data_IF_223153857517
#
_entry.id   IF_223153857517
#
_cell.length_a   1.000
_cell.length_b   1.000
_cell.length_c   1.000
_cell.angle_alpha   90.00
_cell.angle_beta   90.00
_cell.angle_gamma   90.00
#
_symmetry.space_group_name_H-M   'P 1'
#
loop_
_entity.id
_entity.type
_entity.pdbx_description
1 polymer ?
#
# COMPACT_ATOMS: atom_id res chain seq x y z
N UNK A 1 18.19 -6.67 -10.70
CA UNK A 1 18.26 -6.83 -9.05
C UNK A 1 16.67 -7.87 -9.45
N UNK A 2 16.74 -9.08 -8.38
CA UNK A 2 15.52 -9.27 -8.23
C UNK A 2 14.90 -8.93 -7.33
N UNK A 3 13.75 -7.67 -7.31
CA UNK A 3 12.70 -7.62 -6.53
C UNK A 3 12.10 -8.93 -6.08
N UNK A 4 11.63 -9.49 -5.08
CA UNK A 4 10.89 -10.52 -4.90
C UNK A 4 9.42 -9.90 -4.31
N UNK A 5 9.16 -8.77 -3.42
CA UNK A 5 8.29 -8.64 -2.35
C UNK A 5 8.14 -7.18 -3.34
N UNK A 6 7.13 -7.02 -3.91
CA UNK A 6 6.85 -5.46 -3.94
C UNK A 6 5.44 -5.42 -3.00
N UNK A 7 5.45 -3.72 -2.68
CA UNK A 7 4.41 -3.48 -1.82
C UNK A 7 3.65 -2.31 -1.96
N UNK A 8 3.15 -2.21 -3.05
CA UNK A 8 2.50 -1.04 -3.67
C UNK A 8 1.07 -0.30 -2.17
N UNK A 9 1.07 0.80 -1.60
CA UNK A 9 0.26 1.23 -1.26
C UNK A 9 -0.77 2.59 -1.99
N UNK A 10 -1.68 1.79 -2.23
CA UNK A 10 -3.05 2.70 -2.93
C UNK A 10 -3.56 3.34 -1.78
N UNK A 11 -3.50 4.84 -2.13
CA UNK A 11 -4.25 5.88 -1.28
C UNK A 11 -4.83 6.49 -2.23
N UNK A 12 -5.83 7.62 -1.59
CA UNK A 12 -6.53 8.60 -1.90
C UNK A 12 -6.67 9.64 -1.44
N UNK A 13 -5.72 10.47 -1.02
CA UNK A 13 -5.33 11.52 -0.71
C UNK A 13 -6.36 12.96 -0.92
N UNK A 14 -7.27 12.92 -2.11
CA UNK A 14 -8.14 14.09 -2.65
C UNK A 14 -9.52 13.66 -1.82
N UNK A 15 -10.19 12.11 -2.05
CA UNK A 15 -11.27 11.74 -1.05
C UNK A 15 -11.82 12.35 0.37
N UNK A 16 -10.14 12.16 0.76
CA UNK A 16 -10.40 12.81 2.76
C UNK A 16 -10.26 13.65 3.01
N UNK A 17 -10.23 14.53 1.93
CA UNK A 17 -10.07 16.35 2.54
C UNK A 17 -11.91 16.44 2.18
N UNK A 18 -12.60 15.58 1.57
CA UNK A 18 -13.99 16.34 0.98
C UNK A 18 -14.71 15.77 2.46
N UNK A 19 -14.38 14.75 2.93
CA UNK A 19 -15.19 14.15 3.80
C UNK A 19 -15.01 14.11 5.51
N UNK A 20 -13.82 15.46 5.71
CA UNK A 20 -13.36 15.42 7.10
C UNK A 20 -13.09 16.97 7.10
N UNK A 21 -13.55 18.02 7.88
CA UNK A 21 -13.35 18.91 8.59
C UNK A 21 -12.66 18.42 9.67
N UNK A 22 -12.01 17.90 9.71
CA UNK A 22 -11.01 17.09 11.68
C UNK A 22 -9.96 16.27 10.59
N UNK A 23 -9.88 16.14 9.44
CA UNK A 23 -8.59 15.26 9.10
C UNK A 23 -7.93 15.37 8.30
N UNK A 24 -7.43 16.78 8.09
CA UNK A 24 -6.39 17.38 7.46
C UNK A 24 -4.86 16.30 7.85
N UNK A 25 -4.47 16.45 8.90
CA UNK A 25 -3.76 15.56 9.52
C UNK A 25 -3.48 13.76 9.09
N UNK A 26 -4.47 13.12 8.49
CA UNK A 26 -4.25 11.80 7.69
C UNK A 26 -4.02 11.51 6.54
N UNK A 27 -3.72 12.45 5.58
CA UNK A 27 -3.20 12.56 4.17
C UNK A 27 -1.58 12.90 4.45
N UNK A 28 -1.33 13.93 5.29
CA UNK A 28 0.54 13.63 5.41
C UNK A 28 0.85 12.78 6.09
N UNK A 29 -0.36 11.64 6.97
CA UNK A 29 0.09 10.71 7.56
C UNK A 29 0.64 9.67 6.87
N UNK A 30 -0.53 9.28 5.62
CA UNK A 30 -0.31 7.91 4.79
C UNK A 30 0.95 7.90 4.32
N UNK A 31 1.40 9.08 3.94
CA UNK A 31 2.65 9.68 3.21
C UNK A 31 3.78 8.87 3.50
N UNK A 32 3.85 9.39 4.93
CA UNK A 32 4.96 9.52 5.97
C UNK A 32 5.00 8.18 6.60
N UNK A 33 3.90 7.87 6.73
CA UNK A 33 4.03 5.94 6.89
C UNK A 33 4.34 4.89 6.00
N UNK A 34 4.22 5.49 5.01
CA UNK A 34 4.30 4.57 3.43
C UNK A 34 6.21 4.97 3.36
N UNK A 35 6.92 6.12 3.16
CA UNK A 35 7.84 6.63 3.50
C UNK A 35 8.27 5.84 4.92
N UNK A 36 8.24 5.64 5.95
CA UNK A 36 8.66 4.71 7.04
C UNK A 36 8.74 3.40 7.24
N UNK A 37 7.82 3.04 6.48
CA UNK A 37 7.82 1.56 6.00
C UNK A 37 8.82 1.46 4.48
N UNK A 38 8.95 2.20 3.67
CA UNK A 38 10.37 2.01 2.68
C UNK A 38 11.62 1.79 3.70
N UNK A 39 11.93 2.68 4.50
CA UNK A 39 13.23 2.93 5.21
C UNK A 39 13.66 2.12 5.98
N UNK A 40 12.43 0.74 6.64
CA UNK A 40 12.33 0.22 7.56
C UNK A 40 12.74 -0.92 6.69
N UNK A 41 11.85 -1.53 5.56
CA UNK A 41 11.90 -2.73 4.78
C UNK A 41 13.33 -2.67 3.55
N UNK A 42 13.74 -1.30 3.62
CA UNK A 42 15.00 -1.19 3.06
C UNK A 42 16.14 -1.58 4.32
N UNK A 43 16.20 -1.60 5.38
CA UNK A 43 16.89 -1.50 6.27
C UNK A 43 17.17 -3.16 6.59
N UNK A 44 16.01 -4.03 6.68
CA UNK A 44 15.41 -5.20 7.30
C UNK A 44 15.51 -6.12 5.81
N UNK A 45 15.28 -5.95 4.52
CA UNK A 45 15.23 -6.53 3.43
C UNK A 45 15.77 -5.74 2.10
N UNK A 46 16.94 -5.46 2.39
CA UNK A 46 17.66 -4.69 1.59
C UNK A 46 17.60 -5.43 0.17
N UNK A 47 17.28 -4.49 -0.84
CA UNK A 47 17.46 -5.32 -2.60
C UNK A 47 16.49 -6.32 -2.73
N UNK A 48 15.53 -6.88 -1.85
CA UNK A 48 14.14 -7.98 -1.91
C UNK A 48 13.11 -7.29 -1.76
N UNK A 49 12.43 -6.27 -1.21
CA UNK A 49 11.52 -5.68 -1.10
C UNK A 49 11.43 -3.89 -1.35
N UNK A 50 10.56 -3.72 -2.01
CA UNK A 50 10.27 -2.50 -2.27
C UNK A 50 8.72 -2.12 -2.28
N UNK A 51 8.62 -1.08 -1.62
CA UNK A 51 7.31 -0.52 -1.58
C UNK A 51 7.67 1.05 -2.23
N UNK A 52 6.00 0.94 -2.72
CA UNK A 52 5.85 2.33 -3.19
C UNK A 52 4.31 2.90 -3.23
N UNK A 53 4.20 4.09 -2.76
CA UNK A 53 3.39 5.08 -2.48
C UNK A 53 2.29 5.50 -4.11
N UNK A 54 1.12 4.63 -4.01
CA UNK A 54 0.49 5.41 -5.50
C UNK A 54 -0.94 5.89 -5.06
N UNK A 55 -0.92 7.36 -5.49
CA UNK A 55 -2.23 8.06 -5.91
C UNK A 55 -3.07 7.39 -6.91
N UNK A 56 -4.31 7.30 -6.14
CA UNK A 56 -5.23 6.34 -7.02
C UNK A 56 -5.57 7.02 -7.94
N UNK A 57 -5.60 8.57 -7.68
CA UNK A 57 -6.72 9.69 -8.57
C UNK A 57 -5.86 11.09 -9.08
N UNK A 58 -4.84 10.67 -9.07
CA UNK A 58 -3.22 11.43 -9.52
C UNK A 58 -2.91 10.30 -11.22
N UNK A 59 -2.75 9.07 -10.73
CA UNK A 59 -2.19 7.78 -12.00
C UNK A 59 -3.63 7.30 -12.50
N UNK A 60 -3.15 6.85 -13.97
CA UNK A 60 -3.75 6.45 -15.25
C UNK A 60 -5.30 5.73 -14.38
N UNK A 61 -6.26 6.12 -15.05
CA UNK A 61 -7.84 5.73 -14.76
C UNK A 61 -7.86 4.18 -14.91
N UNK A 62 -6.87 3.43 -15.57
CA UNK A 62 -7.14 2.04 -16.11
C UNK A 62 -6.19 1.43 -15.25
N UNK A 63 -5.16 1.84 -14.05
CA UNK A 63 -4.80 1.35 -12.89
C UNK A 63 -5.70 0.41 -12.44
N UNK A 64 -5.68 -0.50 -12.18
CA UNK A 64 -6.75 -1.09 -10.58
C UNK A 64 -7.71 -1.05 -10.64
N UNK A 65 -8.75 -1.24 -11.86
CA UNK A 65 -10.02 -1.36 -12.02
C UNK A 65 -10.80 -1.89 -10.82
N UNK A 66 -10.14 -3.27 -10.86
CA UNK A 66 -11.05 -3.65 -9.47
C UNK A 66 -10.97 -3.30 -8.41
N UNK A 67 -9.97 -2.28 -7.51
CA UNK A 67 -9.63 -1.80 -6.31
C UNK A 67 -10.44 -0.59 -6.57
N UNK A 68 -10.38 0.61 -8.01
CA UNK A 68 -11.31 1.03 -8.20
C UNK A 68 -13.01 0.94 -8.03
N UNK A 69 -13.60 0.00 -8.16
CA UNK A 69 -14.61 -0.77 -8.23
C UNK A 69 -15.06 -1.20 -6.91
N UNK A 70 -14.29 -1.64 -6.12
CA UNK A 70 -14.23 -2.56 -4.55
C UNK A 70 -14.57 -0.91 -3.72
N UNK A 71 -13.58 0.25 -3.81
CA UNK A 71 -13.40 1.26 -3.03
C UNK A 71 -15.15 2.04 -3.49
N UNK A 72 -15.42 2.51 -4.85
CA UNK A 72 -16.72 2.83 -4.96
C UNK A 72 -18.00 2.38 -4.75
N UNK A 73 -18.18 0.56 -4.17
CA UNK A 73 -19.24 -0.08 -3.44
C UNK A 73 -18.75 0.01 -2.52
N UNK A 74 -17.58 0.93 -1.50
CA UNK A 74 -17.53 1.04 -0.12
C UNK A 74 -17.40 -0.33 0.73
N UNK A 75 -16.73 -1.42 -0.43
CA UNK A 75 -16.45 -2.63 0.60
C UNK A 75 -15.12 -2.71 0.82
N UNK A 76 -14.23 -1.84 0.43
CA UNK A 76 -12.76 -1.90 1.17
C UNK A 76 -12.39 -0.05 1.00
N UNK A 77 -11.56 0.17 1.68
CA UNK A 77 -11.10 1.48 2.39
C UNK A 77 -9.88 1.98 2.14
N UNK A 78 -9.65 3.22 1.32
CA UNK A 78 -7.57 3.82 1.90
C UNK A 78 -7.54 3.51 2.73
N UNK A 79 -6.36 3.41 2.65
CA UNK A 79 -4.93 2.79 2.08
C UNK A 79 -5.34 1.41 1.60
N UNK A 80 -5.12 1.30 0.60
CA UNK A 80 -5.26 -0.40 0.19
C UNK A 80 -4.07 -1.19 -0.26
N UNK A 81 -3.12 -1.58 0.63
CA UNK A 81 -1.70 -2.16 0.36
C UNK A 81 -1.94 -3.61 -0.48
N UNK A 82 -1.65 -3.74 -1.22
CA UNK A 82 -1.33 -4.96 -2.23
C UNK A 82 0.32 -5.48 -2.16
N UNK A 83 0.78 -6.74 -2.25
CA UNK A 83 1.71 -7.33 -1.83
C UNK A 83 1.95 -8.05 -3.36
N UNK A 84 2.60 -8.04 -4.22
CA UNK A 84 3.22 -8.21 -5.76
C UNK A 84 1.84 -8.56 -6.72
N UNK A 85 0.66 -6.89 -6.41
CA UNK A 85 -0.04 -6.83 -6.81
C UNK A 85 -1.66 -7.50 -6.19
N UNK A 86 -1.03 -8.51 -5.28
CA UNK A 86 -2.38 -8.98 -5.10
C UNK A 86 -2.97 -8.19 -3.62
N UNK A 87 -4.12 -7.49 -3.48
CA UNK A 87 -4.76 -6.82 -2.31
C UNK A 87 -4.53 -7.57 -1.03
N UNK A 88 -4.31 -7.17 0.05
CA UNK A 88 -3.66 -8.01 1.66
C UNK A 88 -4.26 -7.10 2.74
N UNK A 89 -4.46 -5.74 2.42
CA UNK A 89 -5.06 -5.04 3.50
C UNK A 89 -5.66 -3.66 3.34
N UNK A 90 -6.50 -3.17 3.92
CA UNK A 90 -7.34 -1.57 3.63
C UNK A 90 -7.57 -0.91 4.98
N UNK A 91 -7.84 -0.51 4.67
CA UNK A 91 -7.96 1.05 5.57
C UNK A 91 -7.36 1.51 7.36
N UNK A 92 -5.80 0.94 6.04
CA UNK A 92 -4.80 1.74 7.56
C UNK A 92 -3.40 0.60 6.73
N UNK A 93 -2.02 1.19 7.55
CA UNK A 93 -0.68 0.79 7.15
C UNK A 93 -0.14 -0.06 8.61
N UNK A 94 -0.78 -0.91 9.21
CA UNK A 94 -0.33 -1.82 10.10
C UNK A 94 1.16 -2.60 9.88
N UNK A 95 2.21 -1.68 10.21
CA UNK A 95 3.27 -2.06 9.80
C UNK A 95 4.01 -3.90 10.24
N UNK A 96 3.56 -4.61 11.38
CA UNK A 96 3.63 -5.30 11.96
C UNK A 96 2.80 -6.89 10.82
N UNK A 97 1.49 -6.33 10.30
CA UNK A 97 0.93 -7.15 9.72
C UNK A 97 0.97 -6.92 8.35
N UNK A 98 1.56 -6.04 7.88
CA UNK A 98 2.71 -6.23 6.68
C UNK A 98 4.12 -7.06 6.42
N UNK A 99 4.45 -6.64 7.36
CA UNK A 99 6.00 -7.62 7.24
C UNK A 99 5.29 -9.17 7.76
N UNK A 100 5.02 -9.25 8.38
CA UNK A 100 4.33 -10.79 8.76
C UNK A 100 3.93 -11.29 7.32
N UNK A 101 3.37 -10.45 6.70
CA UNK A 101 2.79 -11.05 4.86
C UNK A 101 3.71 -11.02 3.87
N UNK A 102 5.15 -10.08 3.96
CA UNK A 102 6.18 -10.61 3.41
C UNK A 102 7.30 -11.52 3.29
N UNK A 103 7.54 -11.80 5.23
CA UNK A 103 8.15 -12.79 5.85
C UNK A 103 7.18 -14.11 5.24
N UNK A 104 6.43 -14.47 5.04
CA UNK A 104 5.35 -15.45 4.38
C UNK A 104 5.75 -15.48 2.75
N UNK A 105 5.37 -14.48 1.99
CA UNK A 105 6.11 -14.83 0.40
C UNK A 105 7.82 -14.85 0.44
N UNK A 106 8.98 -14.60 1.40
CA UNK A 106 10.06 -14.70 1.16
C UNK A 106 10.13 -16.22 1.86
N UNK A 107 9.35 -16.72 2.66
CA UNK A 107 9.78 -17.76 3.07
C UNK A 107 9.00 -19.17 1.99
N UNK A 108 7.82 -18.89 1.35
CA UNK A 108 7.28 -19.69 0.48
C UNK A 108 8.29 -20.44 -0.74
N UNK A 109 9.44 -20.52 -0.84
CA UNK A 109 10.92 -20.25 -1.83
C UNK A 109 10.56 -20.13 -2.99
N UNK A 110 11.12 -19.96 -4.03
CA UNK A 110 11.27 -19.29 -4.98
C UNK A 110 10.15 -19.14 -6.01
N UNK A 111 9.18 -18.19 -6.53
CA UNK A 111 8.11 -17.64 -7.20
C UNK A 111 8.85 -17.74 -8.29
N UNK A 112 8.52 -18.83 -9.04
CA UNK A 112 8.67 -19.46 -10.61
C UNK A 112 8.38 -18.73 -11.38
#
# INVERSE_FOLDING_TARGET
>A
MLRRVYIQILDNPTEEIIFSTERFDDLATNKVLAEELQKEMSSSYPYVVSVEYIDLFMDDENEFPEIRELLRHGAINTPVILINGVPKIHGGIPYAVIKKEVEKVLSSGPVH
#
